data_IF_507503997006
#
_entry.id   IF_507503997006
#
_cell.length_a   1.000
_cell.length_b   1.000
_cell.length_c   1.000
_cell.angle_alpha   90.00
_cell.angle_beta   90.00
_cell.angle_gamma   90.00
#
_symmetry.space_group_name_H-M   'P 1'
#
loop_
_entity.id
_entity.type
_entity.pdbx_description
1 polymer ?
#
# COMPACT_ATOMS: atom_id res chain seq x y z
N UNK A 1 -11.89 6.70 -10.60
CA UNK A 1 -13.25 5.77 -10.97
C UNK A 1 -13.20 4.26 -10.01
N UNK A 2 -14.69 4.09 -9.99
CA UNK A 2 -14.02 2.62 -9.28
C UNK A 2 -12.98 1.46 -10.29
N UNK A 3 -13.49 1.36 -11.45
CA UNK A 3 -12.18 0.62 -12.35
C UNK A 3 -11.08 0.94 -11.80
N UNK A 4 -10.27 2.03 -11.46
CA UNK A 4 -8.69 2.89 -11.79
C UNK A 4 -8.77 1.80 -10.13
N UNK A 5 -9.86 1.31 -9.18
CA UNK A 5 -9.17 0.57 -7.95
C UNK A 5 -9.28 -0.67 -8.62
N UNK A 6 -10.02 -0.89 -9.01
CA UNK A 6 -9.91 -2.89 -9.29
C UNK A 6 -8.81 -3.12 -10.59
N UNK A 7 -8.91 -2.09 -11.57
CA UNK A 7 -7.28 -2.47 -12.03
C UNK A 7 -5.88 -2.02 -11.06
N UNK A 8 -5.89 -1.61 -9.90
CA UNK A 8 -4.97 -1.07 -8.98
C UNK A 8 -4.83 -3.04 -8.30
N UNK A 9 -5.83 -2.78 -7.55
CA UNK A 9 -6.18 -4.42 -6.93
C UNK A 9 -5.95 -5.63 -7.79
N UNK A 10 -6.58 -5.33 -9.22
CA UNK A 10 -6.30 -6.95 -10.16
C UNK A 10 -4.71 -7.43 -10.20
N UNK A 11 -3.63 -7.26 -9.48
CA UNK A 11 -2.39 -7.84 -9.99
C UNK A 11 -1.63 -7.85 -8.72
N UNK A 12 -1.11 -9.12 -8.81
CA UNK A 12 -0.82 -10.15 -7.59
C UNK A 12 0.15 -9.78 -6.63
N UNK A 13 1.34 -8.70 -6.96
CA UNK A 13 2.14 -7.81 -6.50
C UNK A 13 1.71 -6.83 -5.82
N UNK A 14 0.71 -6.30 -6.00
CA UNK A 14 -0.48 -5.17 -5.35
C UNK A 14 -1.13 -5.60 -4.42
N UNK A 15 -1.48 -6.39 -4.58
CA UNK A 15 -2.14 -7.29 -3.47
C UNK A 15 -1.44 -7.71 -2.24
N UNK A 16 -0.62 -8.16 -2.82
CA UNK A 16 0.67 -9.04 -1.82
C UNK A 16 0.87 -8.03 -1.24
N UNK A 17 1.04 -6.30 -1.32
CA UNK A 17 1.65 -5.78 -0.55
C UNK A 17 0.30 -5.13 0.18
N UNK A 18 -0.59 -5.26 -0.69
CA UNK A 18 -1.99 -4.56 0.56
C UNK A 18 -2.25 -5.81 1.58
N UNK A 19 -2.11 -6.92 1.75
CA UNK A 19 -2.00 -7.84 2.53
C UNK A 19 -1.08 -7.55 3.42
N UNK A 20 0.00 -7.69 3.22
CA UNK A 20 1.44 -6.87 4.19
C UNK A 20 0.82 -5.68 4.75
N UNK A 21 0.36 -4.92 4.27
CA UNK A 21 -0.05 -3.70 5.23
C UNK A 21 -1.11 -3.75 5.76
N UNK A 22 -1.93 -4.66 5.63
CA UNK A 22 -3.19 -4.97 6.83
C UNK A 22 -2.43 -5.15 8.28
N UNK A 23 -1.37 -6.13 8.60
CA UNK A 23 -0.74 -6.03 9.69
C UNK A 23 0.86 -5.90 9.19
N UNK A 24 1.32 -5.23 9.55
CA UNK A 24 2.51 -4.52 8.92
C UNK A 24 3.36 -4.95 9.90
N UNK A 25 2.77 -5.26 11.35
CA UNK A 25 3.77 -5.69 12.36
C UNK A 25 4.55 -7.30 12.02
N UNK A 26 3.22 -7.87 11.71
CA UNK A 26 3.79 -9.35 11.20
C UNK A 26 4.24 -9.66 10.14
N UNK A 27 4.43 -8.94 8.80
CA UNK A 27 5.38 -8.81 8.20
C UNK A 27 6.18 -8.10 7.68
N UNK A 28 6.93 -6.72 8.31
CA UNK A 28 7.76 -6.72 8.35
C UNK A 28 8.67 -6.41 9.37
N UNK A 29 10.09 -6.33 9.50
CA UNK A 29 11.09 -6.46 10.89
C UNK A 29 10.33 -4.63 11.79
N UNK A 30 10.87 -4.81 12.62
CA UNK A 30 10.81 -3.30 13.48
C UNK A 30 11.47 -2.28 12.38
N UNK A 31 10.94 -0.86 12.38
CA UNK A 31 12.09 -0.09 11.63
C UNK A 31 12.39 0.99 12.76
N UNK A 32 13.49 0.72 12.54
CA UNK A 32 14.22 1.74 13.18
C UNK A 32 14.24 3.38 13.72
N UNK A 33 13.47 3.64 12.41
CA UNK A 33 12.72 5.11 12.20
C UNK A 33 11.06 5.16 11.68
N UNK A 34 10.30 5.39 12.02
CA UNK A 34 9.04 6.11 12.45
C UNK A 34 8.72 5.39 13.43
N UNK A 35 7.18 5.64 13.62
CA UNK A 35 5.93 5.15 14.57
C UNK A 35 5.63 4.10 13.36
N UNK A 36 4.81 2.69 14.13
CA UNK A 36 4.29 2.18 13.14
C UNK A 36 3.12 2.29 12.46
N UNK A 37 2.63 3.84 13.46
CA UNK A 37 1.29 4.33 13.13
C UNK A 37 1.34 5.23 11.37
N UNK A 38 2.65 5.43 11.13
CA UNK A 38 3.28 6.05 10.07
C UNK A 38 3.04 5.32 8.54
N UNK A 39 3.18 3.88 8.95
CA UNK A 39 3.42 3.42 7.97
C UNK A 39 4.74 2.55 7.82
N UNK A 40 4.52 1.59 7.01
CA UNK A 40 6.27 0.61 6.32
C UNK A 40 7.08 2.07 5.01
N UNK A 41 8.55 1.70 5.33
CA UNK A 41 9.24 1.97 4.51
C UNK A 41 8.84 1.78 2.81
N UNK A 42 9.04 2.26 2.10
CA UNK A 42 9.26 1.72 0.53
C UNK A 42 10.52 0.60 0.98
N UNK A 43 11.58 0.93 1.22
CA UNK A 43 12.59 0.07 1.21
C UNK A 43 12.41 -1.33 2.28
N UNK A 44 11.51 -1.27 2.87
CA UNK A 44 11.73 -2.81 3.09
C UNK A 44 10.36 -3.23 2.63
N UNK A 45 9.54 -2.85 2.13
CA UNK A 45 8.59 -2.58 0.77
C UNK A 45 9.09 -3.66 -0.68
N UNK A 46 10.07 -3.36 -0.94
CA UNK A 46 11.10 -2.95 -1.58
C UNK A 46 11.30 -4.44 -1.51
N UNK A 47 12.21 -4.69 -0.63
CA UNK A 47 12.84 -5.76 0.08
C UNK A 47 12.17 -7.08 -0.02
N UNK A 48 10.90 -6.69 1.18
CA UNK A 48 10.06 -8.10 0.61
C UNK A 48 9.55 -8.47 -0.34
N UNK A 49 9.18 -7.35 -1.26
CA UNK A 49 8.63 -8.13 -2.81
C UNK A 49 9.85 -8.33 -3.22
N UNK A 50 11.08 -8.63 -3.18
CA UNK A 50 11.83 -8.59 -4.34
C UNK A 50 12.13 -7.54 -5.09
N UNK A 51 11.75 -6.36 -5.42
CA UNK A 51 11.61 -5.67 -6.20
C UNK A 51 12.42 -4.59 -6.60
N UNK A 52 13.38 -4.12 -7.43
CA UNK A 52 13.58 -3.13 -8.06
C UNK A 52 12.65 -1.62 -7.18
N UNK A 53 13.82 -0.76 -6.35
CA UNK A 53 13.15 0.77 -6.18
C UNK A 53 12.03 1.28 -6.97
N UNK A 54 12.35 1.42 -8.04
CA UNK A 54 11.51 1.98 -9.41
C UNK A 54 10.07 1.25 -9.31
N UNK A 55 10.44 -0.55 -9.80
CA UNK A 55 9.07 -1.22 -9.67
C UNK A 55 8.25 -0.85 -8.26
N UNK A 56 8.59 -0.98 -7.22
CA UNK A 56 8.25 -0.80 -6.25
C UNK A 56 7.30 0.29 -5.80
N UNK A 57 8.31 1.69 -6.24
CA UNK A 57 7.63 2.80 -6.49
C UNK A 57 6.33 2.78 -7.48
N UNK A 58 6.73 2.55 -8.67
CA UNK A 58 5.03 2.48 -9.36
C UNK A 58 4.17 1.28 -8.98
N UNK A 59 4.53 0.61 -8.23
CA UNK A 59 3.28 -0.38 -7.75
C UNK A 59 2.38 0.77 -6.58
N UNK A 60 3.16 1.33 -5.88
CA UNK A 60 3.07 2.05 -4.30
C UNK A 60 1.67 3.18 -5.27
N UNK A 61 2.55 3.74 -6.21
CA UNK A 61 1.91 4.84 -7.18
C UNK A 61 0.31 4.66 -7.68
N UNK A 62 0.76 3.68 -8.00
CA UNK A 62 -0.79 2.89 -8.89
C UNK A 62 -1.78 3.09 -7.56
N UNK A 63 -1.43 2.25 -6.23
CA UNK A 63 -2.25 1.78 -5.49
C UNK A 63 -2.89 3.01 -4.52
N UNK A 64 -1.86 4.39 -4.44
CA UNK A 64 -1.88 5.72 -3.99
C UNK A 64 -3.25 6.25 -4.90
N UNK A 65 -2.81 6.62 -6.03
CA UNK A 65 -3.60 7.03 -7.11
C UNK A 65 -5.00 6.42 -7.04
N UNK A 66 -5.17 5.23 -6.82
CA UNK A 66 -6.40 4.52 -6.50
C UNK A 66 -6.79 4.94 -5.21
N UNK A 67 -6.35 5.62 -4.60
CA UNK A 67 -6.75 5.88 -3.02
C UNK A 67 -6.70 5.14 -1.82
N UNK A 68 -5.90 3.67 -2.11
CA UNK A 68 -6.18 2.22 -1.47
C UNK A 68 -5.14 2.73 -0.16
N UNK A 69 -4.00 3.00 -0.44
CA UNK A 69 -2.89 3.61 0.12
C UNK A 69 -2.74 4.98 0.24
N UNK A 70 -1.97 5.78 2.25
CA UNK A 70 -1.31 6.86 1.70
C UNK A 70 -0.60 6.88 1.74
N UNK A 71 0.26 7.73 1.38
CA UNK A 71 1.70 7.86 1.65
C UNK A 71 2.46 9.43 2.55
N UNK A 72 3.22 8.95 3.43
CA UNK A 72 3.77 9.93 4.36
C UNK A 72 5.27 10.36 4.22
N UNK A 73 5.92 11.39 4.06
CA UNK A 73 7.01 11.77 3.72
C UNK A 73 8.07 12.39 4.98
N UNK A 74 8.86 11.17 5.38
CA UNK A 74 9.87 11.50 6.81
C UNK A 74 11.02 11.78 5.87
N UNK A 75 11.64 13.21 5.99
CA UNK A 75 13.35 13.42 5.27
C UNK A 75 13.20 12.69 3.72
N UNK A 76 13.99 11.82 3.86
CA UNK A 76 14.59 11.09 2.99
C UNK A 76 13.42 9.65 2.17
N UNK A 77 12.80 9.74 3.15
CA UNK A 77 11.81 8.20 2.79
C UNK A 77 10.58 8.30 3.43
N UNK A 78 10.13 7.31 2.07
CA UNK A 78 8.55 7.61 1.96
C UNK A 78 7.48 6.50 3.06
N UNK A 79 6.90 6.80 3.35
CA UNK A 79 5.80 5.36 4.50
C UNK A 79 4.56 5.57 3.76
N UNK A 80 3.75 4.09 3.31
CA UNK A 80 2.87 3.38 3.20
C UNK A 80 2.23 2.86 4.04
N UNK A 81 0.71 3.34 4.32
CA UNK A 81 0.12 2.75 5.36
C UNK A 81 -1.40 2.49 4.12
N UNK A 82 -2.66 1.49 4.63
CA UNK A 82 -3.45 1.55 4.02
C UNK A 82 -4.46 2.59 4.50
N UNK A 83 -5.45 3.12 3.39
CA UNK A 83 -6.63 3.64 4.37
C UNK A 83 -7.80 3.01 4.33
N UNK A 84 -8.25 2.63 5.37
CA UNK A 84 -8.90 1.38 5.86
C UNK A 84 -10.58 2.30 5.12
N UNK A 85 -10.52 3.65 5.54
CA UNK A 85 -11.73 4.11 5.25
C UNK A 85 -12.35 4.55 3.83
N UNK A 86 -11.08 4.60 2.79
CA UNK A 86 -11.11 4.57 1.55
C UNK A 86 -11.34 2.75 0.73
N UNK A 87 -10.81 2.04 1.65
CA UNK A 87 -11.07 0.93 1.55
C UNK A 87 -12.15 0.44 1.73
N UNK A 88 -12.87 0.28 2.82
CA UNK A 88 -14.10 0.11 2.84
C UNK A 88 -15.66 1.01 2.78
N UNK A 89 -14.94 1.89 2.12
CA UNK A 89 -15.62 2.65 0.88
C UNK A 89 -15.88 2.03 -0.60
N UNK A 90 -14.25 2.13 -0.77
CA UNK A 90 -14.34 0.66 -1.99
C UNK A 90 -14.95 -0.51 -2.52
N UNK A 91 -14.91 -1.48 -1.25
CA UNK A 91 -15.45 -2.40 -0.94
C UNK A 91 -17.66 -2.65 -0.66
N UNK A 92 -18.02 -1.47 -0.42
CA UNK A 92 -19.20 -0.88 -0.48
C UNK A 92 -19.42 -0.66 -1.93
N UNK A 93 -18.76 0.14 -3.06
CA UNK A 93 -19.14 0.83 -3.97
C UNK A 93 -18.90 -0.67 -4.82
N UNK A 94 -17.91 -1.68 -4.26
CA UNK A 94 -17.74 -2.85 -5.53
C UNK A 94 -19.20 -4.18 -5.29
N UNK A 95 -19.64 -3.82 -3.76
CA UNK A 95 -21.24 -4.66 -3.43
C UNK A 95 -22.19 -4.26 -4.19
N UNK A 96 -22.48 -2.89 -4.55
CA UNK A 96 -23.18 -1.77 -5.47
C UNK A 96 -23.73 -2.02 -6.47
N UNK A 97 -21.97 -1.98 -7.45
CA UNK A 97 -22.16 -1.98 -8.60
C UNK A 97 -21.88 -3.62 -9.35
N UNK A 98 -21.72 -4.41 -8.56
CA UNK A 98 -21.53 -6.42 -9.08
C UNK A 98 -22.53 -6.96 -8.35
#
# INVERSE_FOLDING_TARGET
MILEQIKAVGNDTRMLIMEWLKNPQAHFPPQDHGDPAIGVCVSHIQAKASLSASTASAHLAILQRAGLVQATRIGKWTYFRRDELAIDRFADRLKKEL
#
